data_IF_600990388989
#
_entry.id   IF_600990388989
#
_cell.length_a   1.000
_cell.length_b   1.000
_cell.length_c   1.000
_cell.angle_alpha   90.00
_cell.angle_beta   90.00
_cell.angle_gamma   90.00
#
_symmetry.space_group_name_H-M   'P 1'
#
loop_
_entity.id
_entity.type
_entity.pdbx_description
1 polymer ?
#
# COMPACT_ATOMS: atom_id res chain seq x y z
N UNK A 1 -32.05 84.43 -55.78
CA UNK A 1 -31.29 82.94 -55.21
C UNK A 1 -32.73 82.00 -54.68
N UNK A 2 -32.55 81.16 -54.83
CA UNK A 2 -31.30 80.36 -55.60
C UNK A 2 -31.88 79.12 -56.07
N UNK A 3 -32.10 78.85 -57.61
CA UNK A 3 -32.42 77.53 -58.09
C UNK A 3 -32.53 75.86 -57.53
N UNK A 4 -33.73 75.34 -57.26
CA UNK A 4 -33.42 74.28 -57.17
C UNK A 4 -33.33 73.30 -57.96
N UNK A 5 -31.65 72.94 -57.93
CA UNK A 5 -31.14 72.18 -58.98
C UNK A 5 -32.07 71.13 -58.98
N UNK A 6 -32.40 70.45 -59.97
CA UNK A 6 -32.49 68.72 -60.52
C UNK A 6 -31.60 67.92 -60.17
N UNK A 7 -31.46 67.08 -58.98
CA UNK A 7 -30.49 66.09 -58.93
C UNK A 7 -30.52 65.14 -59.65
N UNK A 8 -30.08 64.50 -60.98
CA UNK A 8 -30.34 63.44 -61.59
C UNK A 8 -30.75 62.43 -61.34
N UNK A 9 -31.34 61.48 -61.46
CA UNK A 9 -32.11 60.33 -61.50
C UNK A 9 -31.01 59.32 -61.22
N UNK A 10 -29.69 59.33 -62.37
CA UNK A 10 -28.76 58.41 -62.47
C UNK A 10 -27.77 58.17 -61.24
N UNK A 11 -27.49 59.94 -60.56
CA UNK A 11 -26.34 60.16 -59.48
C UNK A 11 -27.61 59.83 -57.85
N UNK A 12 -28.55 59.59 -57.50
CA UNK A 12 -29.65 59.47 -57.14
C UNK A 12 -29.22 57.21 -56.79
N UNK A 13 -29.84 56.79 -57.71
CA UNK A 13 -29.53 55.20 -58.13
C UNK A 13 -28.13 54.72 -57.72
N UNK A 14 -27.08 55.66 -57.90
CA UNK A 14 -25.37 55.38 -57.74
C UNK A 14 -24.96 55.55 -56.33
N UNK A 15 -26.14 56.81 -55.87
CA UNK A 15 -25.48 56.65 -54.45
C UNK A 15 -26.39 56.38 -52.94
N UNK A 16 -27.93 55.85 -53.78
CA UNK A 16 -28.24 54.62 -53.21
C UNK A 16 -27.52 52.85 -52.78
N UNK A 17 -26.98 53.08 -54.35
CA UNK A 17 -26.25 51.56 -54.38
C UNK A 17 -24.76 51.28 -53.19
N UNK A 18 -24.16 52.55 -53.61
CA UNK A 18 -23.21 53.09 -52.67
C UNK A 18 -23.63 52.98 -51.30
N UNK A 19 -24.59 53.46 -50.90
CA UNK A 19 -25.37 53.56 -49.40
C UNK A 19 -25.93 52.06 -48.65
N UNK A 20 -26.33 51.18 -49.91
CA UNK A 20 -27.23 49.91 -49.71
C UNK A 20 -25.64 48.57 -49.49
N UNK A 21 -24.69 48.86 -50.20
CA UNK A 21 -23.08 48.45 -49.83
C UNK A 21 -22.68 48.65 -48.61
N UNK A 22 -22.89 50.20 -48.18
CA UNK A 22 -22.41 50.31 -46.68
C UNK A 22 -23.07 49.73 -45.59
N UNK A 23 -24.20 49.14 -45.46
CA UNK A 23 -25.71 48.97 -44.83
C UNK A 23 -25.45 47.20 -44.51
N UNK A 24 -24.77 46.65 -45.68
CA UNK A 24 -24.57 45.18 -45.66
C UNK A 24 -23.02 44.56 -45.52
N UNK A 25 -22.45 45.17 -44.70
CA UNK A 25 -20.93 45.16 -44.14
C UNK A 25 -20.68 45.58 -42.69
N UNK A 26 -21.37 44.94 -41.52
CA UNK A 26 -20.75 45.01 -40.50
C UNK A 26 -20.77 43.45 -39.74
N UNK A 27 -22.03 42.66 -40.70
CA UNK A 27 -22.40 40.65 -39.97
C UNK A 27 -20.99 40.56 -39.93
N UNK A 28 -19.66 40.71 -40.65
CA UNK A 28 -18.73 39.37 -40.97
C UNK A 28 -17.86 39.83 -39.60
N UNK A 29 -18.05 40.29 -38.69
CA UNK A 29 -17.28 40.91 -37.50
C UNK A 29 -17.77 40.26 -36.03
N UNK A 30 -18.76 39.39 -36.27
CA UNK A 30 -19.14 38.43 -35.21
C UNK A 30 -18.00 36.73 -35.13
N UNK A 31 -17.16 36.71 -35.20
CA UNK A 31 -16.15 35.88 -35.07
C UNK A 31 -15.97 36.83 -33.63
N UNK A 32 -17.10 35.63 -32.92
CA UNK A 32 -16.37 35.05 -31.12
C UNK A 32 -15.47 34.22 -31.14
N UNK A 33 -14.28 35.05 -30.72
CA UNK A 33 -13.38 34.04 -30.36
C UNK A 33 -13.62 32.79 -29.56
N UNK A 34 -14.61 32.02 -30.19
CA UNK A 34 -14.56 30.62 -29.51
C UNK A 34 -12.41 30.78 -29.30
N UNK A 35 -12.56 30.92 -28.49
CA UNK A 35 -11.23 30.17 -27.75
C UNK A 35 -11.69 28.85 -27.88
N UNK A 36 -10.80 28.08 -28.76
CA UNK A 36 -10.62 26.59 -28.55
C UNK A 36 -10.77 25.70 -27.81
N UNK A 37 -11.97 25.84 -26.88
CA UNK A 37 -12.09 24.93 -24.88
C UNK A 37 -11.20 23.79 -24.90
N UNK A 38 -11.30 23.13 -26.51
CA UNK A 38 -10.80 22.20 -27.24
C UNK A 38 -9.55 21.67 -26.69
N UNK A 39 -8.48 23.32 -26.89
CA UNK A 39 -7.19 23.27 -26.07
C UNK A 39 -6.80 23.64 -24.81
N UNK A 40 -8.25 24.38 -24.42
CA UNK A 40 -7.98 24.26 -22.75
C UNK A 40 -8.90 22.77 -21.67
N UNK A 41 -9.21 21.85 -22.85
CA UNK A 41 -9.29 20.75 -22.14
C UNK A 41 -9.18 19.16 -22.44
N UNK A 42 -7.72 19.68 -23.00
CA UNK A 42 -7.01 18.54 -23.00
C UNK A 42 -6.07 18.15 -22.35
N UNK A 43 -6.39 17.68 -20.83
CA UNK A 43 -5.51 16.82 -20.34
C UNK A 43 -5.26 15.74 -20.86
N UNK A 44 -4.21 15.27 -21.33
CA UNK A 44 -3.19 14.42 -22.20
C UNK A 44 -3.99 12.92 -21.22
N UNK A 45 -5.30 12.40 -22.05
CA UNK A 45 -5.50 11.08 -21.39
C UNK A 45 -4.19 10.32 -21.26
N UNK A 46 -3.38 10.13 -21.43
CA UNK A 46 -2.25 9.21 -21.10
C UNK A 46 -1.19 9.54 -20.06
N UNK A 47 -1.54 10.69 -19.68
CA UNK A 47 -0.73 11.33 -18.27
C UNK A 47 -1.75 11.15 -16.72
N UNK A 48 -0.71 10.70 -15.58
CA UNK A 48 -1.22 10.70 -14.44
C UNK A 48 -1.20 11.94 -14.05
N UNK A 49 -2.12 12.41 -13.81
CA UNK A 49 -2.36 13.89 -13.48
C UNK A 49 -3.34 14.07 -12.31
N UNK A 50 -3.78 14.36 -11.44
CA UNK A 50 -4.33 14.10 -9.98
C UNK A 50 -5.17 14.82 -10.23
N UNK A 51 -6.60 14.91 -10.29
CA UNK A 51 -7.12 16.44 -9.80
C UNK A 51 -7.58 16.77 -8.50
N UNK A 52 -7.65 17.57 -7.55
CA UNK A 52 -7.94 17.88 -6.65
C UNK A 52 -9.29 18.73 -6.31
N UNK A 53 -10.09 18.66 -4.91
CA UNK A 53 -10.67 19.45 -4.55
C UNK A 53 -10.31 20.94 -4.46
N UNK A 54 -11.11 21.95 -4.89
CA UNK A 54 -10.84 23.51 -5.14
C UNK A 54 -11.66 24.25 -4.83
N UNK A 55 -13.01 23.42 -4.02
CA UNK A 55 -13.63 24.25 -3.46
C UNK A 55 -13.60 24.93 -1.71
N UNK A 56 -14.49 25.44 -0.92
CA UNK A 56 -14.44 25.88 0.21
C UNK A 56 -14.33 24.46 1.03
N UNK A 57 -13.08 24.53 2.09
CA UNK A 57 -12.94 23.37 3.15
C UNK A 57 -13.84 24.35 4.56
N UNK A 58 -14.72 23.10 5.01
CA UNK A 58 -15.33 23.15 6.72
C UNK A 58 -13.81 22.79 7.36
N UNK A 59 -13.48 21.65 6.87
CA UNK A 59 -12.31 21.54 7.93
C UNK A 59 -11.18 21.33 7.67
N UNK A 60 -10.17 21.88 7.82
CA UNK A 60 -9.07 21.78 7.87
C UNK A 60 -7.62 21.50 9.01
N UNK A 61 -6.91 20.83 8.63
CA UNK A 61 -6.28 19.87 9.18
C UNK A 61 -4.55 20.31 8.72
N UNK A 62 -3.94 20.34 10.00
CA UNK A 62 -2.22 20.73 9.81
C UNK A 62 -2.10 19.61 8.90
N UNK A 63 -0.68 19.38 8.80
CA UNK A 63 0.07 18.51 7.90
C UNK A 63 0.48 17.42 8.85
N UNK A 64 0.62 17.94 10.07
CA UNK A 64 1.25 16.53 11.17
C UNK A 64 -0.15 16.27 11.97
N UNK A 65 -1.11 16.52 11.45
CA UNK A 65 -2.47 16.17 11.81
C UNK A 65 -2.55 14.96 10.89
N UNK A 66 -2.83 15.05 9.59
CA UNK A 66 -2.82 14.51 8.31
C UNK A 66 -1.78 13.22 8.43
N UNK A 67 -0.25 13.75 8.58
CA UNK A 67 0.66 12.38 9.01
C UNK A 67 0.38 11.51 10.05
N UNK A 68 -0.58 12.14 11.05
CA UNK A 68 -0.54 11.35 12.70
C UNK A 68 -1.64 10.14 12.16
N UNK A 69 -2.74 10.66 11.33
CA UNK A 69 -3.56 9.10 10.66
C UNK A 69 -2.76 8.02 10.52
N UNK A 70 -1.53 8.65 9.65
CA UNK A 70 -0.85 7.19 9.07
C UNK A 70 -0.09 6.89 9.86
N UNK A 71 0.14 7.59 11.05
CA UNK A 71 1.35 6.64 12.32
C UNK A 71 0.33 5.83 12.90
N UNK A 72 -0.97 6.95 13.67
CA UNK A 72 -1.93 5.46 14.35
C UNK A 72 -2.64 4.82 13.61
N UNK A 73 -2.30 4.14 12.34
CA UNK A 73 -2.62 2.91 11.65
C UNK A 73 -1.70 2.16 11.86
N UNK A 74 -0.10 2.80 11.99
CA UNK A 74 0.67 2.10 11.66
C UNK A 74 1.11 1.45 13.34
N UNK A 75 1.06 2.14 14.42
CA UNK A 75 0.79 1.77 15.68
C UNK A 75 -0.18 0.80 16.42
N UNK A 76 -1.26 1.02 15.77
CA UNK A 76 -2.45 -0.06 15.51
C UNK A 76 -1.67 -1.35 14.65
N UNK A 77 -1.59 -1.39 13.74
CA UNK A 77 -0.22 -2.85 13.15
C UNK A 77 0.55 -3.35 13.93
N UNK A 78 1.62 -2.87 14.27
CA UNK A 78 2.64 -3.00 15.05
C UNK A 78 1.91 -3.28 16.35
N UNK A 79 1.33 -2.88 17.14
CA UNK A 79 0.52 -3.83 18.13
C UNK A 79 -0.12 -5.25 17.77
N UNK A 80 -0.50 -5.44 16.67
CA UNK A 80 -0.85 -6.53 15.83
C UNK A 80 -2.15 -6.55 15.60
N UNK A 81 -2.86 -5.17 15.42
CA UNK A 81 -4.04 -5.33 14.76
C UNK A 81 -4.27 -5.23 12.92
N UNK A 82 -4.87 -6.37 12.47
CA UNK A 82 -5.25 -6.47 11.09
C UNK A 82 -5.88 -6.76 10.89
N UNK A 83 -6.95 -6.05 10.35
CA UNK A 83 -6.74 -4.61 10.03
C UNK A 83 -6.76 -3.49 11.01
N UNK A 84 -5.51 -2.77 10.61
CA UNK A 84 -5.43 -1.71 11.23
C UNK A 84 -6.40 -0.62 10.86
N UNK A 85 -7.04 0.49 11.99
CA UNK A 85 -8.21 1.36 11.16
C UNK A 85 -8.11 3.07 11.94
N UNK A 86 -8.74 4.01 10.92
CA UNK A 86 -8.76 5.31 11.40
C UNK A 86 -10.24 5.22 11.42
N UNK A 87 -11.16 5.18 12.18
CA UNK A 87 -12.15 5.50 12.71
C UNK A 87 -12.62 5.04 11.40
N UNK A 88 -13.53 5.08 10.70
CA UNK A 88 -14.65 5.10 9.45
C UNK A 88 -13.61 4.97 8.02
N UNK A 89 -12.67 5.91 8.34
CA UNK A 89 -11.93 6.86 7.52
C UNK A 89 -10.92 6.27 6.27
N UNK A 90 -10.29 5.37 7.10
CA UNK A 90 -9.40 4.37 6.39
C UNK A 90 -8.41 3.19 7.20
N UNK A 91 -8.70 2.11 6.54
CA UNK A 91 -8.10 1.04 6.52
C UNK A 91 -6.58 0.39 6.09
N UNK A 92 -5.94 -0.16 6.80
CA UNK A 92 -4.59 -0.77 5.96
C UNK A 92 -4.59 -2.33 6.46
N UNK A 93 -4.30 -3.35 5.47
CA UNK A 93 -4.48 -4.37 5.54
C UNK A 93 -3.24 -4.68 5.16
N UNK A 94 -2.74 -5.80 6.19
CA UNK A 94 -1.12 -6.18 5.92
C UNK A 94 -1.23 -7.85 5.65
N UNK A 95 -0.70 -8.22 4.58
CA UNK A 95 -1.07 -9.47 3.94
C UNK A 95 0.71 -9.81 3.71
N UNK A 96 0.89 -11.23 4.26
CA UNK A 96 2.22 -11.26 3.92
C UNK A 96 1.94 -12.85 4.09
N UNK A 97 2.48 -13.52 3.18
CA UNK A 97 2.45 -15.32 3.14
C UNK A 97 3.50 -16.53 2.66
N UNK A 98 3.76 -17.01 2.83
CA UNK A 98 5.19 -18.04 2.99
C UNK A 98 4.60 -19.24 1.82
N UNK A 99 3.49 -19.22 1.32
CA UNK A 99 2.79 -20.16 0.59
C UNK A 99 3.70 -19.79 -0.74
N UNK A 100 3.72 -18.76 -1.42
CA UNK A 100 4.20 -18.41 -2.79
C UNK A 100 5.60 -17.75 -2.72
N UNK A 101 6.51 -18.59 -3.68
CA UNK A 101 7.69 -17.40 -3.59
C UNK A 101 7.70 -16.56 -5.02
N UNK A 102 8.79 -15.50 -4.78
CA UNK A 102 9.03 -14.72 -6.38
C UNK A 102 7.94 -13.61 -6.69
N UNK A 103 6.48 -13.91 -5.82
CA UNK A 103 5.70 -12.91 -5.92
C UNK A 103 4.99 -11.87 -4.66
N UNK A 104 5.07 -10.72 -4.90
CA UNK A 104 4.84 -9.82 -3.93
C UNK A 104 3.92 -9.92 -2.60
N UNK A 105 4.37 -9.98 -0.92
CA UNK A 105 3.10 -9.55 -0.52
C UNK A 105 2.57 -7.74 -0.81
N UNK A 106 1.86 -7.27 0.02
CA UNK A 106 1.40 -6.10 0.35
C UNK A 106 0.65 -5.69 1.62
N UNK A 107 0.94 -4.04 1.88
CA UNK A 107 -0.12 -3.34 2.55
C UNK A 107 -1.10 -3.28 1.81
N UNK A 108 -2.79 -3.39 2.00
CA UNK A 108 -3.45 -2.83 1.04
C UNK A 108 -3.87 -1.94 2.18
N UNK A 109 -4.15 0.26 1.13
CA UNK A 109 -4.69 0.88 1.98
C UNK A 109 -5.90 1.06 1.55
N UNK A 110 -7.10 1.35 2.18
CA UNK A 110 -8.25 1.25 1.31
C UNK A 110 -8.71 2.48 1.88
N UNK A 111 -9.23 3.47 1.19
CA UNK A 111 -9.81 4.98 1.43
C UNK A 111 -11.60 4.23 1.91
N UNK A 112 -12.12 4.22 2.97
CA UNK A 112 -13.47 3.81 3.67
C UNK A 112 -14.44 5.13 3.05
N UNK A 113 -15.52 4.66 2.91
CA UNK A 113 -16.43 5.65 2.84
C UNK A 113 -16.37 7.52 2.83
N UNK A 114 -16.56 6.99 4.67
CA UNK A 114 -16.20 8.45 5.29
C UNK A 114 -15.08 8.89 4.82
N UNK A 115 -13.90 8.64 4.00
CA UNK A 115 -12.65 9.33 3.98
C UNK A 115 -13.02 10.57 3.36
N UNK A 116 -12.05 11.47 3.72
CA UNK A 116 -12.17 12.99 3.58
C UNK A 116 -11.31 14.00 3.14
N UNK A 117 -10.10 12.70 2.38
CA UNK A 117 -9.18 13.22 1.70
C UNK A 117 -9.53 13.41 0.48
N UNK A 118 -9.25 14.76 -0.31
CA UNK A 118 -9.60 15.69 -1.32
C UNK A 118 -8.50 15.99 -2.38
N UNK A 119 -7.07 15.78 -1.77
CA UNK A 119 -6.02 16.50 -2.52
C UNK A 119 -4.78 15.47 -2.26
N UNK A 120 -3.91 15.09 -3.33
CA UNK A 120 -3.43 13.98 -3.25
C UNK A 120 -1.85 13.92 -2.92
N UNK A 121 -1.53 15.58 -2.30
CA UNK A 121 -0.80 15.71 -1.32
C UNK A 121 -0.62 15.22 0.09
N UNK A 122 -2.26 15.25 0.20
CA UNK A 122 -2.81 14.93 1.88
C UNK A 122 -2.93 13.43 1.49
N UNK A 123 -3.42 12.79 1.01
CA UNK A 123 -3.36 11.78 0.47
C UNK A 123 -1.62 10.90 0.68
N UNK A 124 -0.31 11.25 -0.37
CA UNK A 124 0.71 11.29 0.26
C UNK A 124 1.11 11.57 1.62
N UNK A 125 0.80 12.25 2.29
CA UNK A 125 1.42 12.58 4.06
C UNK A 125 0.25 11.67 4.80
N UNK A 126 -0.31 11.18 4.38
CA UNK A 126 -1.22 9.86 5.33
C UNK A 126 -0.02 8.48 5.18
N UNK A 127 0.29 8.63 3.91
CA UNK A 127 0.74 7.25 3.62
C UNK A 127 2.39 7.45 4.05
N UNK A 128 2.57 8.51 3.85
CA UNK A 128 4.52 8.41 4.69
C UNK A 128 4.14 8.62 6.33
N UNK A 129 3.30 9.10 6.58
CA UNK A 129 2.93 8.75 8.17
C UNK A 129 3.09 7.35 9.19
N UNK A 130 2.24 6.44 7.67
CA UNK A 130 2.45 5.07 7.67
C UNK A 130 3.43 4.42 7.56
N UNK A 131 3.95 4.77 6.36
CA UNK A 131 5.72 3.77 6.03
C UNK A 131 6.65 4.36 7.32
N UNK A 132 6.45 5.61 7.11
CA UNK A 132 7.99 6.48 8.73
C UNK A 132 7.94 5.21 10.14
N UNK A 133 5.97 5.40 10.40
CA UNK A 133 6.09 4.28 11.70
C UNK A 133 6.33 3.28 11.45
N UNK A 134 5.61 2.55 10.74
CA UNK A 134 5.16 1.06 10.34
C UNK A 134 6.72 0.15 10.06
N UNK A 135 7.71 1.21 8.92
CA UNK A 135 8.86 0.82 8.16
C UNK A 135 9.97 1.80 8.46
N UNK A 136 9.66 2.27 9.22
CA UNK A 136 11.18 3.33 9.69
C UNK A 136 11.54 3.83 8.42
N UNK A 137 10.82 4.32 7.62
CA UNK A 137 11.89 5.23 6.77
C UNK A 137 11.49 7.04 6.88
N UNK A 138 12.89 7.85 6.58
CA UNK A 138 12.85 9.27 7.08
C UNK A 138 11.63 9.71 6.33
N UNK A 139 10.91 10.83 7.03
CA UNK A 139 9.77 11.10 6.50
C UNK A 139 9.89 11.52 4.72
N UNK A 140 11.29 12.45 4.59
CA UNK A 140 11.79 12.35 3.09
C UNK A 140 11.41 11.17 2.26
N UNK A 141 12.19 10.32 2.64
CA UNK A 141 11.74 8.96 1.92
C UNK A 141 10.60 7.99 2.03
N UNK A 142 9.83 8.33 3.05
CA UNK A 142 8.47 8.15 3.43
C UNK A 142 7.62 8.78 1.83
N UNK A 143 7.61 10.17 2.17
CA UNK A 143 6.65 10.95 1.14
C UNK A 143 7.38 10.95 -0.39
N UNK A 144 8.40 10.55 -0.53
CA UNK A 144 8.63 9.89 -1.97
C UNK A 144 8.60 9.06 -2.39
N UNK A 145 8.36 7.84 -1.41
CA UNK A 145 7.73 6.04 -1.88
C UNK A 145 6.35 6.87 -1.67
N UNK A 146 5.53 7.61 -1.18
CA UNK A 146 4.01 7.46 -1.34
C UNK A 146 3.83 8.69 -2.65
N UNK A 147 4.56 8.97 -3.00
CA UNK A 147 4.60 9.52 -4.31
C UNK A 147 4.26 8.39 -5.02
N UNK A 148 5.64 8.00 -5.56
CA UNK A 148 5.34 6.90 -6.40
C UNK A 148 4.65 5.90 -5.94
N UNK A 149 4.07 5.26 -4.74
CA UNK A 149 2.66 4.64 -4.57
C UNK A 149 1.77 4.83 -5.07
N UNK A 150 1.13 6.62 -5.31
CA UNK A 150 0.23 7.12 -5.69
C UNK A 150 0.09 6.82 -7.02
N UNK A 151 1.24 6.96 -8.11
CA UNK A 151 1.18 6.84 -9.22
C UNK A 151 1.13 5.76 -10.11
N UNK A 152 1.66 4.70 -9.34
CA UNK A 152 1.50 3.23 -9.66
C UNK A 152 -0.32 2.68 -9.44
N UNK A 153 -0.50 2.97 -8.27
CA UNK A 153 -1.49 2.34 -8.17
C UNK A 153 -2.70 3.34 -9.39
N UNK A 154 -2.22 4.67 -9.65
CA UNK A 154 -3.27 5.06 -10.75
C UNK A 154 -2.53 4.39 -12.32
N UNK A 155 -1.85 3.81 -12.24
CA UNK A 155 -1.72 3.52 -13.25
C UNK A 155 -1.86 2.44 -13.47
N UNK A 156 -1.83 1.29 -12.24
CA UNK A 156 -2.91 -0.03 -12.24
C UNK A 156 -4.18 0.07 -12.14
N UNK A 157 -4.98 1.23 -12.27
CA UNK A 157 -6.50 0.92 -11.55
C UNK A 157 -7.45 -0.06 -12.22
N UNK A 158 -7.93 -0.79 -11.64
CA UNK A 158 -8.73 -1.86 -12.39
C UNK A 158 -8.12 -2.98 -12.71
N UNK A 159 -6.50 -2.91 -12.89
CA UNK A 159 -5.92 -3.95 -13.46
C UNK A 159 -5.55 -5.37 -12.42
N UNK A 160 -6.94 -6.00 -12.38
CA UNK A 160 -6.32 -7.39 -12.31
C UNK A 160 -5.66 -8.21 -12.28
N UNK A 161 -5.59 -8.53 -13.86
CA UNK A 161 -4.67 -9.37 -14.66
C UNK A 161 -3.05 -8.79 -13.97
N UNK A 162 -2.88 -7.53 -14.00
CA UNK A 162 -1.55 -7.22 -13.62
C UNK A 162 -1.18 -7.53 -12.36
N UNK A 163 -2.53 -7.74 -10.92
CA UNK A 163 -1.98 -7.87 -9.93
C UNK A 163 -2.56 -9.23 -9.58
N UNK A 164 -2.78 -10.08 -10.60
CA UNK A 164 -2.49 -11.63 -10.46
C UNK A 164 -1.32 -12.28 -10.85
N UNK A 165 -0.61 -11.48 -11.71
CA UNK A 165 0.70 -11.87 -12.09
C UNK A 165 1.61 -11.19 -11.23
N UNK A 166 1.75 -10.06 -10.61
CA UNK A 166 2.30 -9.93 -9.94
C UNK A 166 2.44 -10.08 -8.29
N UNK A 167 1.24 -9.98 -7.72
CA UNK A 167 1.07 -10.05 -6.19
C UNK A 167 0.73 -11.99 -5.63
N UNK A 168 0.79 -12.19 -4.51
CA UNK A 168 0.36 -13.38 -4.14
C UNK A 168 -1.08 -13.84 -4.40
N UNK A 169 -1.30 -14.91 -3.82
CA UNK A 169 -2.80 -14.90 -3.91
C UNK A 169 -3.62 -14.65 -2.84
N UNK A 170 -2.71 -14.91 -1.46
CA UNK A 170 -3.04 -14.08 -0.54
C UNK A 170 -3.60 -12.36 -0.68
N UNK A 171 -2.48 -11.19 -1.51
CA UNK A 171 -2.80 -10.27 -1.33
C UNK A 171 -3.95 -9.81 -2.42
N UNK A 172 -4.11 -11.09 -3.08
CA UNK A 172 -5.24 -10.67 -4.61
C UNK A 172 -6.54 -10.86 -3.77
N UNK A 173 -6.87 -12.26 -3.57
CA UNK A 173 -8.06 -12.11 -2.45
C UNK A 173 -8.48 -11.15 -1.64
N UNK A 174 -8.03 -10.21 -1.42
CA UNK A 174 -8.93 -9.44 -0.59
C UNK A 174 -9.06 -8.04 -1.42
N UNK A 175 -8.46 -7.98 -2.58
CA UNK A 175 -8.54 -6.71 -3.88
C UNK A 175 -10.36 -7.07 -4.15
N UNK A 176 -11.43 -6.02 -4.12
CA UNK A 176 -12.22 -5.75 -5.33
C UNK A 176 -11.76 -5.37 -6.49
N UNK A 177 -12.48 -6.07 -7.86
CA UNK A 177 -11.46 -5.34 -9.08
C UNK A 177 -11.96 -4.01 -9.38
N UNK A 178 -13.35 -3.39 -9.06
CA UNK A 178 -13.37 -2.15 -9.13
C UNK A 178 -12.62 -0.91 -8.38
N UNK A 179 -12.27 -1.73 -7.07
CA UNK A 179 -11.84 -0.42 -6.14
C UNK A 179 -9.84 -0.80 -5.85
N UNK A 180 -9.19 -1.62 -6.49
CA UNK A 180 -7.67 -1.85 -6.50
C UNK A 180 -7.60 -0.87 -7.63
N UNK A 181 -6.62 -0.41 -7.02
CA UNK A 181 -5.94 1.21 -7.56
C UNK A 181 -6.09 2.18 -7.06
N UNK A 182 -6.32 3.42 -7.81
CA UNK A 182 -6.54 4.99 -7.32
C UNK A 182 -7.04 5.32 -8.22
N UNK A 183 -7.80 6.13 -8.06
CA UNK A 183 -8.20 7.25 -9.42
C UNK A 183 -7.56 8.24 -9.53
N UNK A 184 -7.52 8.96 -10.21
CA UNK A 184 -7.14 10.42 -10.22
C UNK A 184 -8.07 11.52 -10.15
N UNK A 185 -8.99 11.26 -10.31
CA UNK A 185 -9.96 12.16 -9.72
C UNK A 185 -10.42 12.01 -7.80
N UNK A 186 -10.22 13.39 -7.31
CA UNK A 186 -10.31 12.69 -5.77
C UNK A 186 -11.78 12.50 -5.55
N UNK A 187 -12.62 12.87 -6.25
CA UNK A 187 -14.25 12.38 -5.55
C UNK A 187 -14.60 11.05 -6.30
N UNK A 188 -13.79 10.19 -6.51
CA UNK A 188 -13.76 8.54 -6.42
C UNK A 188 -12.92 8.13 -5.58
N UNK A 189 -12.70 8.77 -4.84
CA UNK A 189 -11.58 8.42 -3.61
C UNK A 189 -12.25 7.23 -2.44
N UNK A 190 -13.00 8.46 -2.02
CA UNK A 190 -13.97 7.56 -0.74
C UNK A 190 -14.95 6.26 -0.88
N UNK A 191 -14.48 5.61 -0.19
CA UNK A 191 -15.28 4.18 -0.52
C UNK A 191 -14.73 3.26 -1.97
N UNK A 192 -14.48 3.77 -2.95
CA UNK A 192 -14.07 3.16 -3.84
C UNK A 192 -12.20 2.73 -4.43
N UNK A 193 -11.75 3.16 -3.55
CA UNK A 193 -10.12 2.94 -3.35
C UNK A 193 -9.59 1.92 -2.65
N UNK A 194 -8.52 1.60 -2.68
CA UNK A 194 -8.05 0.49 -2.56
C UNK A 194 -6.34 -0.06 -3.27
N UNK A 195 -5.52 0.30 -2.28
CA UNK A 195 -4.32 0.79 -3.05
C UNK A 195 -3.18 -0.08 -2.45
N UNK A 196 -2.62 -1.03 -3.19
CA UNK A 196 -1.00 -1.59 -3.02
C UNK A 196 -0.22 -1.12 -2.57
N UNK A 197 0.80 -1.64 -1.92
CA UNK A 197 2.08 -1.12 -1.54
C UNK A 197 2.70 -2.17 -1.15
N UNK A 198 3.62 -2.38 -2.82
CA UNK A 198 4.71 -3.73 -2.76
C UNK A 198 5.77 -3.91 -2.14
N UNK A 199 5.48 -4.95 -1.28
CA UNK A 199 6.30 -5.58 -0.15
C UNK A 199 7.91 -6.51 -0.67
N UNK A 200 8.22 -6.10 -0.14
CA UNK A 200 9.34 -7.25 -0.24
C UNK A 200 9.43 -8.69 0.62
N UNK A 201 10.03 -9.83 0.59
CA UNK A 201 10.15 -10.86 1.17
C UNK A 201 10.80 -10.30 2.58
N UNK A 202 11.40 -9.14 2.95
CA UNK A 202 11.61 -8.82 4.24
C UNK A 202 11.12 -7.76 4.87
N UNK A 203 10.14 -7.51 4.07
CA UNK A 203 9.04 -6.43 4.96
C UNK A 203 8.32 -6.55 6.73
N UNK A 204 8.90 -8.29 6.93
CA UNK A 204 8.89 -9.03 8.02
C UNK A 204 9.72 -8.20 8.94
N UNK A 205 10.91 -7.55 8.70
CA UNK A 205 12.32 -7.47 9.55
C UNK A 205 11.87 -5.39 9.80
N UNK A 206 11.06 -4.86 8.96
CA UNK A 206 10.81 -3.84 8.77
C UNK A 206 12.32 -3.27 8.37
N UNK A 207 12.38 -1.79 8.76
CA UNK A 207 13.42 -1.11 7.77
C UNK A 207 13.32 -0.79 5.70
N UNK A 208 14.10 -0.15 5.82
CA UNK A 208 14.90 0.59 4.43
C UNK A 208 14.97 -1.54 3.77
N UNK A 209 14.31 -0.75 2.66
CA UNK A 209 14.08 -2.21 1.56
C UNK A 209 12.89 -2.95 2.17
N UNK A 210 12.26 -3.22 2.96
CA UNK A 210 10.55 -3.40 3.48
C UNK A 210 9.99 -3.53 2.17
N UNK A 211 10.68 -2.28 1.25
CA UNK A 211 9.09 -1.88 0.28
C UNK A 211 9.70 -2.33 -0.98
N UNK A 212 9.25 -2.75 -2.02
CA UNK A 212 9.50 -3.02 -3.37
C UNK A 212 9.66 -1.92 -3.99
N UNK A 213 10.63 -1.11 -4.02
CA UNK A 213 11.34 0.16 -4.89
C UNK A 213 11.33 0.28 -6.41
N UNK A 214 11.87 -0.91 -6.59
CA UNK A 214 11.72 -1.59 -8.36
C UNK A 214 10.80 -1.41 -8.65
N UNK A 215 9.43 -2.38 -7.98
CA UNK A 215 8.09 -2.14 -8.40
C UNK A 215 7.40 -1.01 -9.12
N UNK A 216 7.34 -0.15 -7.47
CA UNK A 216 6.39 1.23 -8.11
C UNK A 216 7.20 2.43 -8.71
N UNK A 217 8.42 1.64 -8.95
CA UNK A 217 9.27 2.78 -10.09
C UNK A 217 9.51 2.33 -11.40
N UNK A 218 8.73 1.14 -11.82
CA UNK A 218 8.48 0.27 -12.99
C UNK A 218 8.67 1.22 -14.48
N UNK A 219 9.13 1.11 -15.36
CA UNK A 219 9.57 1.71 -16.84
C UNK A 219 8.12 2.66 -16.76
N UNK A 220 6.96 2.61 -16.81
CA UNK A 220 4.98 3.04 -16.93
C UNK A 220 5.12 3.73 -15.94
N UNK A 221 5.59 3.70 -14.47
CA UNK A 221 5.11 4.79 -13.58
C UNK A 221 6.44 5.67 -13.68
N UNK A 222 7.92 5.64 -14.22
CA UNK A 222 8.67 6.73 -14.64
C UNK A 222 8.82 7.24 -15.90
N UNK A 223 7.45 6.61 -16.94
CA UNK A 223 7.28 7.71 -18.15
C UNK A 223 6.07 8.36 -17.69
N UNK A 224 5.51 8.28 -16.53
CA UNK A 224 4.37 9.24 -16.30
C UNK A 224 4.98 10.05 -15.10
N UNK A 225 5.77 10.06 -14.44
CA UNK A 225 6.59 11.35 -13.62
C UNK A 225 7.41 11.99 -15.04
N UNK A 226 7.59 11.81 -15.82
CA UNK A 226 8.79 12.27 -17.09
C UNK A 226 7.31 13.71 -17.73
N UNK A 227 6.50 13.02 -17.61
CA UNK A 227 5.47 13.94 -18.43
C UNK A 227 5.45 15.38 -17.82
N UNK A 228 5.60 15.03 -16.13
CA UNK A 228 5.47 16.35 -15.22
C UNK A 228 6.48 17.63 -16.12
N UNK A 229 6.00 18.58 -15.38
CA UNK A 229 6.83 20.11 -16.16
C UNK A 229 8.11 19.76 -15.74
N UNK A 230 8.79 19.37 -14.24
CA UNK A 230 9.78 18.72 -14.08
C UNK A 230 10.83 17.65 -14.20
N UNK A 231 10.21 16.91 -15.19
CA UNK A 231 10.23 15.77 -15.87
C UNK A 231 10.34 14.90 -14.71
N UNK A 232 10.08 15.17 -13.57
CA UNK A 232 9.81 14.54 -11.86
C UNK A 232 11.50 14.49 -11.73
N UNK A 233 12.36 15.03 -12.24
CA UNK A 233 13.73 14.78 -12.17
C UNK A 233 14.38 14.78 -10.66
N UNK A 234 13.19 15.78 -9.42
CA UNK A 234 14.34 15.56 -7.86
C UNK A 234 13.81 13.93 -7.68
N UNK A 235 12.53 13.96 -8.09
CA UNK A 235 11.99 12.08 -7.40
C UNK A 235 12.76 11.37 -7.97
N UNK A 236 13.46 11.24 -9.15
CA UNK A 236 14.05 10.33 -9.74
C UNK A 236 15.24 9.90 -9.10
N UNK A 237 15.87 11.19 -8.98
CA UNK A 237 17.15 11.17 -7.98
C UNK A 237 17.18 10.79 -6.84
N UNK A 238 16.29 11.16 -5.95
CA UNK A 238 16.15 10.94 -4.72
C UNK A 238 15.64 9.32 -4.56
N UNK A 239 15.08 8.87 -5.39
CA UNK A 239 14.59 7.50 -5.44
C UNK A 239 16.15 6.46 -5.83
N UNK A 240 16.72 7.18 -6.83
CA UNK A 240 17.96 6.42 -6.82
C UNK A 240 18.60 6.36 -5.64
N UNK A 241 19.32 7.36 -5.44
CA UNK A 241 19.94 7.42 -4.05
C UNK A 241 19.09 6.76 -2.91
N UNK A 242 18.42 6.62 -2.65
CA UNK A 242 17.06 5.83 -1.99
C UNK A 242 17.73 3.99 -2.16
N UNK A 243 17.46 3.87 -3.55
CA UNK A 243 18.15 2.35 -3.64
C UNK A 243 19.46 2.05 -3.40
N UNK A 244 20.42 3.36 -3.52
CA UNK A 244 22.31 2.57 -3.42
C UNK A 244 22.10 2.23 -1.69
N UNK A 245 20.91 3.52 -1.03
CA UNK A 245 21.41 3.24 0.45
C UNK A 245 20.32 1.84 0.75
N UNK A 246 19.30 1.21 0.17
CA UNK A 246 18.86 0.09 0.29
C UNK A 246 19.72 -0.92 -0.34
N UNK A 247 20.74 -1.00 -1.25
CA UNK A 247 21.61 -2.03 -1.69
C UNK A 247 22.79 -2.02 -0.69
N UNK A 248 23.38 -0.62 0.02
CA UNK A 248 24.13 -0.32 1.12
C UNK A 248 23.69 -1.19 2.21
N UNK A 249 22.65 -1.15 2.83
CA UNK A 249 22.19 -1.49 3.73
C UNK A 249 22.23 -3.10 3.67
N UNK A 250 21.51 -3.87 2.60
CA UNK A 250 21.41 -4.75 2.51
C UNK A 250 23.34 -5.79 2.11
N UNK A 251 23.79 -5.43 1.65
CA UNK A 251 25.39 -5.21 1.43
C UNK A 251 25.94 -5.48 3.37
N UNK A 252 25.78 -4.59 3.72
CA UNK A 252 26.50 -4.69 5.19
C UNK A 252 25.22 -6.12 6.23
N UNK A 253 23.90 -5.86 5.77
CA UNK A 253 23.20 -7.20 6.74
C UNK A 253 23.63 -8.82 6.26
N UNK A 254 24.00 -8.75 4.91
CA UNK A 254 24.72 -9.73 4.23
C UNK A 254 26.23 -10.39 4.92
N UNK A 255 26.72 -9.02 4.98
CA UNK A 255 27.96 -9.01 5.67
C UNK A 255 28.12 -9.26 7.21
N UNK A 256 27.14 -9.01 7.92
CA UNK A 256 26.91 -9.38 9.13
C UNK A 256 26.58 -10.58 9.15
N UNK A 257 25.78 -11.12 8.82
CA UNK A 257 24.76 -12.47 8.71
C UNK A 257 26.08 -13.88 8.35
N UNK A 258 26.86 -13.41 7.21
CA UNK A 258 28.52 -13.94 7.25
C UNK A 258 28.70 -13.97 7.93
N UNK A 259 29.37 -12.85 8.93
CA UNK A 259 30.19 -12.97 10.47
C UNK A 259 29.95 -13.68 11.15
N UNK A 260 28.42 -13.58 12.12
CA UNK A 260 27.75 -14.44 12.62
C UNK A 260 27.68 -16.05 12.46
N UNK A 261 27.50 -16.14 10.91
CA UNK A 261 27.53 -17.75 10.64
C UNK A 261 28.76 -18.10 10.72
N UNK A 262 30.17 -17.59 10.28
CA UNK A 262 31.51 -17.67 9.99
C UNK A 262 31.49 -18.50 11.85
N UNK A 263 31.49 -17.25 12.93
CA UNK A 263 31.34 -17.25 14.28
C UNK A 263 30.93 -18.34 14.78
N UNK A 264 29.77 -19.10 14.61
CA UNK A 264 29.00 -20.16 14.82
C UNK A 264 30.04 -20.97 14.13
N UNK A 265 30.15 -21.48 13.31
CA UNK A 265 30.73 -22.63 12.69
C UNK A 265 32.11 -22.68 13.61
N UNK A 266 32.75 -21.70 13.92
CA UNK A 266 34.07 -21.96 14.93
C UNK A 266 33.55 -22.38 16.20
N UNK A 267 32.21 -21.91 16.75
CA UNK A 267 31.88 -22.32 18.16
C UNK A 267 30.79 -23.79 18.14
N UNK A 268 30.90 -24.29 17.09
CA UNK A 268 30.18 -25.41 17.12
C UNK A 268 31.13 -26.58 17.55
N UNK A 269 31.39 -27.39 18.43
CA UNK A 269 32.80 -28.27 18.51
C UNK A 269 32.15 -29.72 17.28
N UNK A 270 33.55 -30.01 16.97
CA UNK A 270 32.67 -31.11 15.71
C UNK A 270 32.56 -32.48 17.11
N UNK A 271 31.76 -32.99 16.79
CA UNK A 271 31.17 -33.81 17.61
C UNK A 271 31.91 -34.81 17.20
N UNK A 272 32.82 -36.07 17.86
CA UNK A 272 33.36 -36.90 17.46
C UNK A 272 32.38 -37.76 16.95
N UNK A 273 32.19 -38.59 16.14
CA UNK A 273 31.39 -39.45 14.82
C UNK A 273 31.68 -40.63 15.95
N UNK A 274 31.61 -41.41 17.15
CA UNK A 274 31.96 -42.54 17.44
C UNK A 274 31.43 -42.71 18.58
N UNK A 275 30.14 -42.27 19.02
CA UNK A 275 29.28 -42.67 20.12
C UNK A 275 27.61 -43.40 19.44
N UNK A 276 27.32 -43.49 18.40
CA UNK A 276 26.17 -44.20 18.02
C UNK A 276 26.00 -45.55 17.77
N UNK A 277 27.08 -46.51 17.86
CA UNK A 277 27.48 -47.71 17.09
C UNK A 277 27.26 -48.58 18.55
N UNK A 278 27.35 -48.49 19.76
CA UNK A 278 27.32 -48.97 20.78
C UNK A 278 25.68 -49.63 21.38
N UNK A 279 24.67 -49.31 20.85
CA UNK A 279 23.80 -48.97 21.37
C UNK A 279 22.20 -50.30 20.52
N UNK A 280 22.57 -50.31 19.29
CA UNK A 280 22.14 -51.02 18.32
C UNK A 280 21.89 -52.92 18.48
N UNK A 281 22.53 -53.56 19.69
CA UNK A 281 23.11 -54.94 19.69
C UNK A 281 22.52 -55.31 21.35
N UNK A 282 21.10 -55.66 21.08
CA UNK A 282 20.42 -56.62 21.75
C UNK A 282 18.67 -56.82 21.99
N UNK A 283 18.52 -57.63 20.36
CA UNK A 283 17.05 -58.14 21.10
C UNK A 283 17.20 -59.61 20.23
N UNK A 284 16.35 -60.93 20.62
CA UNK A 284 15.18 -60.72 20.55
C UNK A 284 14.87 -62.02 21.62
N UNK A 285 13.81 -62.63 21.88
CA UNK A 285 12.43 -62.58 21.28
C UNK A 285 11.14 -62.90 22.24
N UNK A 286 9.89 -62.60 20.89
CA UNK A 286 8.51 -62.75 22.10
C UNK A 286 8.34 -63.89 22.29
N UNK A 287 7.10 -64.21 23.28
CA UNK A 287 5.81 -65.04 23.58
C UNK A 287 4.82 -64.60 24.28
N UNK A 288 3.39 -64.94 23.57
CA UNK A 288 1.91 -64.61 24.10
C UNK A 288 1.84 -64.79 25.54
N UNK A 289 0.98 -64.22 25.67
CA UNK A 289 -0.21 -64.76 26.48
C UNK A 289 -1.66 -64.04 26.82
N UNK A 290 -2.33 -64.19 27.12
CA UNK A 290 -3.75 -63.33 27.10
C UNK A 290 -4.75 -64.46 27.96
N UNK A 291 -5.16 -64.36 29.15
CA UNK A 291 -6.92 -64.16 28.70
C UNK A 291 -7.55 -62.77 29.89
N UNK A 292 -8.55 -62.25 29.34
CA UNK A 292 -9.57 -62.57 29.08
C UNK A 292 -10.46 -62.79 30.64
N UNK A 293 -11.57 -61.84 30.59
CA UNK A 293 -12.78 -61.52 31.14
C UNK A 293 -13.49 -60.36 31.61
N UNK A 294 -14.88 -59.96 30.72
CA UNK A 294 -15.77 -59.30 30.43
C UNK A 294 -16.35 -58.82 32.24
N UNK A 295 -17.39 -57.42 31.86
CA UNK A 295 -18.24 -57.75 30.92
C UNK A 295 -18.77 -55.92 30.81
N UNK A 296 -19.53 -56.11 29.12
CA UNK A 296 -19.95 -54.63 29.04
C UNK A 296 -22.10 -54.85 29.93
N UNK A 297 -22.93 -53.86 29.82
CA UNK A 297 -23.00 -52.37 29.00
C UNK A 297 -23.97 -51.41 29.72
N UNK A 298 -24.07 -49.92 28.99
CA UNK A 298 -24.87 -48.99 29.10
C UNK A 298 -25.47 -48.34 30.16
N UNK A 299 -26.31 -47.64 30.21
CA UNK A 299 -26.73 -46.11 29.10
C UNK A 299 -27.29 -45.00 29.62
N UNK A 300 -27.30 -44.06 28.61
CA UNK A 300 -28.06 -42.30 29.15
C UNK A 300 -28.82 -41.98 30.48
N UNK A 301 -28.47 -40.97 30.60
CA UNK A 301 -29.56 -40.47 31.22
C UNK A 301 -28.81 -38.96 31.78
N UNK A 302 -29.53 -38.02 31.50
CA UNK A 302 -29.32 -36.25 31.48
C UNK A 302 -30.71 -36.35 32.37
N UNK A 303 -30.70 -35.52 33.61
CA UNK A 303 -31.32 -33.91 33.77
C UNK A 303 -31.22 -33.35 34.56
N UNK A 304 -30.21 -31.70 34.30
CA UNK A 304 -31.12 -30.53 34.53
C UNK A 304 -31.63 -30.59 35.62
N UNK A 305 -30.75 -29.09 36.80
CA UNK A 305 -31.23 -27.97 36.60
C UNK A 305 -31.12 -28.07 38.44
N UNK A 306 -30.28 -27.32 38.94
CA UNK A 306 -30.59 -26.09 39.98
C UNK A 306 -29.93 -24.72 40.36
N UNK A 307 -30.07 -23.95 39.66
CA UNK A 307 -29.69 -22.40 40.40
C UNK A 307 -30.73 -21.78 41.39
N UNK A 308 -30.25 -20.93 42.55
CA UNK A 308 -29.14 -19.79 42.20
C UNK A 308 -28.76 -19.51 43.47
N UNK A 309 -28.85 -18.20 44.29
CA UNK A 309 -28.39 -16.68 43.19
C UNK A 309 -27.26 -16.10 44.23
N UNK A 310 -27.13 -14.59 43.80
CA UNK A 310 -26.96 -13.98 44.26
C UNK A 310 -25.20 -13.40 44.30
N UNK A 311 -24.42 -12.06 44.90
CA UNK A 311 -24.99 -10.81 43.34
C UNK A 311 -24.01 -9.11 44.06
N UNK A 312 -23.68 -8.63 43.02
CA UNK A 312 -23.29 -7.00 43.50
C UNK A 312 -21.61 -6.53 43.87
N UNK A 313 -21.78 -5.69 42.59
CA UNK A 313 -21.04 -4.76 42.65
C UNK A 313 -19.62 -4.80 43.47
N UNK A 314 -18.71 -3.92 42.22
CA UNK A 314 -17.44 -2.96 42.96
C UNK A 314 -16.18 -3.07 42.16
N UNK A 315 -16.68 -1.74 41.19
CA UNK A 315 -14.82 -1.08 41.22
C UNK A 315 -14.11 -0.22 41.94
N UNK A 316 -13.11 -0.28 42.46
CA UNK A 316 -12.39 0.96 41.58
C UNK A 316 -10.72 0.66 41.36
N UNK A 317 -10.45 1.23 40.37
CA UNK A 317 -9.01 2.05 39.81
C UNK A 317 -8.05 1.50 40.87
N UNK A 318 -7.07 0.69 39.82
CA UNK A 318 -5.45 1.61 40.45
C UNK A 318 -4.74 1.32 39.32
N UNK A 319 -3.89 2.09 38.59
CA UNK A 319 -2.99 2.05 37.62
C UNK A 319 -1.64 1.33 37.91
N UNK A 320 -1.16 0.69 36.73
CA UNK A 320 0.33 -0.02 37.05
C UNK A 320 0.99 0.20 35.79
N UNK A 321 1.57 1.30 35.62
CA UNK A 321 2.61 1.52 34.65
C UNK A 321 3.33 -0.04 34.09
N UNK A 322 3.36 -0.24 32.75
CA UNK A 322 4.51 -1.04 32.49
C UNK A 322 6.06 -0.62 32.13
N UNK A 323 6.74 -0.94 32.95
CA UNK A 323 8.21 -0.95 32.58
C UNK A 323 8.62 -1.88 30.98
N UNK A 324 9.01 -1.25 30.89
CA UNK A 324 10.20 -2.04 29.69
C UNK A 324 10.78 -3.65 29.70
N UNK A 325 10.26 -4.59 29.22
CA UNK A 325 10.87 -5.68 29.56
C UNK A 325 9.86 -6.82 28.35
N UNK A 326 11.26 -7.59 27.57
CA UNK A 326 10.73 -8.86 26.77
C UNK A 326 9.65 -8.91 26.49
N UNK A 327 9.85 -9.74 24.86
CA UNK A 327 8.84 -10.28 23.93
C UNK A 327 8.28 -11.32 24.59
N UNK A 328 6.94 -11.94 24.58
CA UNK A 328 5.78 -12.51 25.24
C UNK A 328 6.60 -13.77 24.39
N UNK A 329 6.58 -14.84 25.22
CA UNK A 329 7.10 -16.33 25.04
C UNK A 329 6.66 -17.07 23.39
N UNK A 330 5.15 -16.26 23.48
CA UNK A 330 5.28 -16.69 21.87
C UNK A 330 5.69 -16.30 20.84
N UNK A 331 6.16 -15.16 21.05
CA UNK A 331 6.93 -14.31 19.76
C UNK A 331 8.46 -15.00 19.32
N UNK A 332 9.30 -15.51 20.83
CA UNK A 332 10.45 -16.27 20.49
C UNK A 332 10.49 -17.35 20.51
N UNK A 333 9.51 -18.10 20.73
CA UNK A 333 8.92 -19.39 20.22
C UNK A 333 8.94 -19.80 18.58
N UNK A 334 8.15 -18.84 18.25
CA UNK A 334 7.74 -18.47 16.67
C UNK A 334 9.15 -17.80 15.92
N UNK A 335 9.94 -17.38 16.45
CA UNK A 335 11.38 -16.78 16.30
C UNK A 335 12.11 -18.17 16.10
N UNK A 336 12.51 -18.90 17.11
CA UNK A 336 12.94 -19.97 17.01
C UNK A 336 12.84 -20.82 16.05
N UNK A 337 11.25 -21.54 15.74
CA UNK A 337 11.09 -22.30 14.75
C UNK A 337 11.14 -21.82 13.40
N UNK A 338 11.07 -20.46 13.19
CA UNK A 338 11.15 -19.72 11.78
C UNK A 338 12.71 -19.79 11.42
N UNK A 339 13.76 -19.78 12.29
CA UNK A 339 15.52 -19.56 12.68
C UNK A 339 15.92 -21.11 11.77
N UNK A 340 15.13 -22.29 12.44
CA UNK A 340 15.02 -23.35 12.12
C UNK A 340 15.17 -24.08 10.93
N UNK A 341 13.81 -23.44 10.43
CA UNK A 341 13.45 -23.88 8.92
C UNK A 341 14.69 -23.18 7.77
N UNK A 342 14.87 -21.79 8.50
CA UNK A 342 16.01 -21.01 7.69
C UNK A 342 17.26 -21.63 7.43
N UNK A 343 17.78 -22.29 8.38
CA UNK A 343 18.32 -23.55 9.26
C UNK A 343 18.50 -24.70 7.91
N UNK A 344 17.78 -25.03 7.83
CA UNK A 344 17.45 -25.96 7.19
C UNK A 344 17.30 -25.67 5.80
N UNK A 345 16.68 -25.08 5.08
CA UNK A 345 16.87 -24.26 3.55
C UNK A 345 18.18 -24.00 3.18
N UNK A 346 19.33 -23.59 3.97
CA UNK A 346 20.43 -22.89 3.98
C UNK A 346 21.33 -24.35 3.37
N UNK A 347 21.31 -25.30 4.16
CA UNK A 347 21.71 -26.59 4.41
C UNK A 347 21.98 -27.92 2.98
N UNK A 348 20.85 -27.04 2.12
CA UNK A 348 20.21 -28.08 1.00
C UNK A 348 21.11 -27.72 -0.25
N UNK A 349 21.71 -28.92 -1.05
CA UNK A 349 22.71 -28.32 -2.29
C UNK A 349 21.70 -27.63 -3.45
N UNK A 350 22.10 -26.76 -3.51
CA UNK A 350 21.52 -25.88 -4.61
C UNK A 350 22.09 -26.81 -6.01
N UNK A 351 21.33 -28.01 -6.32
CA UNK A 351 21.39 -28.57 -7.90
C UNK A 351 21.36 -27.61 -8.96
N UNK A 352 22.62 -28.03 -9.70
CA UNK A 352 22.51 -26.98 -10.53
C UNK A 352 21.95 -27.09 -11.58
#
# INVERSE_FOLDING_TARGET
MKELKQINPVLRIKAAVFAAMFIFIPVLFMFSLEVDEAELTVSNPEQVEFTNYTGPHTVINTLKEIQDIGKSMAAQAKAGSNPARYGSKYTVIHVVSAAESGKFDADIFILEPDAGVDHIRNLRMILSGYLEDFYAYSFEDAFLLAQFITIYNAVNLSNMAYFAEKYKAAVVGYLVPEKAGLSTYYADWPGKTMMLIPLTEKADTGGIGSLSSDEISEPKVVEELRKQEDKGIPSREDLIDLKERELDQERKDIEKAKQELEAQKKEEPKRPADTVLAAAEKKPPAASDIPASATKPGDAGKPAAEKPPAAKTGEPAAAEKPSAGTPPAAALRNRRKRLEVAKIKLSLPRTR
#
